data_IF_995055786339
#
_entry.id   IF_995055786339
#
_cell.length_a   1.000
_cell.length_b   1.000
_cell.length_c   1.000
_cell.angle_alpha   90.00
_cell.angle_beta   90.00
_cell.angle_gamma   90.00
#
_symmetry.space_group_name_H-M   'P 1'
#
loop_
_entity.id
_entity.type
_entity.pdbx_description
1 polymer ?
#
# COMPACT_ATOMS: atom_id res chain seq x y z
N UNK A 1 37.17 -31.07 81.21
CA UNK A 1 35.70 -30.12 82.61
C UNK A 1 35.15 -29.65 80.85
N UNK A 2 34.16 -29.44 81.02
CA UNK A 2 33.01 -28.50 79.55
C UNK A 2 33.66 -26.91 80.12
N UNK A 3 33.37 -26.43 79.60
CA UNK A 3 32.68 -25.52 78.69
C UNK A 3 33.17 -24.71 77.52
N UNK A 4 32.71 -24.31 76.50
CA UNK A 4 31.87 -24.11 75.54
C UNK A 4 31.82 -22.56 74.58
N UNK A 5 30.65 -23.31 73.58
CA UNK A 5 30.29 -22.08 72.94
C UNK A 5 31.07 -21.46 71.69
N UNK A 6 30.75 -22.17 70.52
CA UNK A 6 30.14 -21.34 69.38
C UNK A 6 30.03 -19.59 69.01
N UNK A 7 30.99 -19.47 68.10
CA UNK A 7 31.08 -18.27 67.66
C UNK A 7 31.13 -18.38 66.73
N UNK A 8 29.65 -18.65 65.35
CA UNK A 8 29.47 -17.80 64.69
C UNK A 8 30.59 -18.15 63.57
N UNK A 9 30.14 -19.06 62.70
CA UNK A 9 30.29 -19.03 60.74
C UNK A 9 29.51 -17.96 60.89
N UNK A 10 30.55 -16.63 60.31
CA UNK A 10 29.95 -16.34 59.33
C UNK A 10 29.51 -16.05 58.18
N UNK A 11 28.15 -16.05 57.82
CA UNK A 11 27.86 -16.29 56.27
C UNK A 11 28.81 -15.79 55.75
N UNK A 12 29.31 -15.73 54.20
CA UNK A 12 29.80 -15.06 53.29
C UNK A 12 29.08 -13.74 52.84
N UNK A 13 29.73 -12.89 52.66
CA UNK A 13 28.73 -11.40 51.77
C UNK A 13 28.01 -11.79 50.82
N UNK A 14 28.62 -12.87 49.83
CA UNK A 14 28.07 -13.26 48.65
C UNK A 14 27.02 -14.33 49.17
N UNK A 15 26.76 -15.24 50.53
CA UNK A 15 25.15 -15.63 50.76
C UNK A 15 24.54 -15.10 51.07
N UNK A 16 24.69 -14.01 51.45
CA UNK A 16 23.38 -13.17 52.08
C UNK A 16 23.43 -11.73 50.73
N UNK A 17 23.93 -11.97 49.68
CA UNK A 17 23.33 -11.22 48.38
C UNK A 17 22.35 -11.85 47.68
N UNK A 18 22.30 -13.46 47.92
CA UNK A 18 21.39 -14.41 47.24
C UNK A 18 19.79 -14.45 47.84
N UNK A 19 19.88 -13.75 49.20
CA UNK A 19 18.73 -13.70 49.52
C UNK A 19 17.95 -12.52 50.24
N UNK A 20 18.92 -11.69 49.15
CA UNK A 20 18.44 -9.86 49.30
C UNK A 20 17.49 -10.02 47.85
N UNK A 21 16.72 -10.91 46.95
CA UNK A 21 16.40 -10.42 46.22
C UNK A 21 15.57 -12.29 45.20
N UNK A 22 14.35 -12.50 45.97
CA UNK A 22 13.61 -12.98 45.17
C UNK A 22 11.90 -12.34 45.23
N UNK A 23 12.32 -11.20 45.35
CA UNK A 23 10.62 -10.93 44.90
C UNK A 23 10.99 -9.46 44.31
N UNK A 24 10.93 -9.51 43.09
CA UNK A 24 10.95 -8.30 41.82
C UNK A 24 9.37 -7.97 42.02
N UNK A 25 8.54 -7.27 42.47
CA UNK A 25 7.23 -7.12 42.78
C UNK A 25 6.65 -7.21 41.85
N UNK A 26 5.12 -7.81 41.80
CA UNK A 26 4.02 -8.42 40.19
C UNK A 26 4.16 -7.26 39.77
N UNK A 27 4.56 -5.93 40.18
CA UNK A 27 4.74 -4.48 39.29
C UNK A 27 5.50 -4.92 37.90
N UNK A 28 7.06 -4.91 38.53
CA UNK A 28 7.44 -5.17 37.49
C UNK A 28 7.37 -6.20 36.36
N UNK A 29 6.85 -7.83 36.61
CA UNK A 29 6.48 -8.47 35.45
C UNK A 29 5.20 -7.83 34.53
N UNK A 30 4.29 -7.25 35.48
CA UNK A 30 3.28 -6.57 34.70
C UNK A 30 4.05 -5.50 33.47
N UNK A 31 4.57 -4.59 34.03
CA UNK A 31 5.51 -3.38 33.30
C UNK A 31 5.97 -3.84 32.09
N UNK A 32 6.72 -4.83 32.65
CA UNK A 32 7.68 -6.37 31.24
C UNK A 32 6.87 -6.55 30.20
N UNK A 33 5.47 -7.18 30.73
CA UNK A 33 4.42 -7.65 29.79
C UNK A 33 3.62 -6.30 28.99
N UNK A 34 3.42 -5.00 29.35
CA UNK A 34 2.61 -4.31 29.22
C UNK A 34 3.96 -3.26 28.10
N UNK A 35 5.04 -3.36 28.29
CA UNK A 35 6.09 -2.98 27.44
C UNK A 35 6.57 -4.14 26.37
N UNK A 36 6.54 -5.29 26.66
CA UNK A 36 6.30 -6.36 25.17
C UNK A 36 4.95 -6.43 24.12
N UNK A 37 3.72 -5.72 24.93
CA UNK A 37 2.70 -5.75 24.41
C UNK A 37 2.97 -4.29 23.10
N UNK A 38 4.06 -3.39 23.39
CA UNK A 38 4.10 -2.39 22.95
C UNK A 38 4.75 -2.36 21.58
N UNK A 39 5.41 -3.84 21.92
CA UNK A 39 6.54 -4.18 20.45
C UNK A 39 5.33 -5.63 20.01
N UNK A 40 4.70 -5.50 19.95
CA UNK A 40 3.83 -6.52 19.11
C UNK A 40 3.58 -5.81 17.52
N UNK A 41 3.93 -6.99 16.81
CA UNK A 41 3.12 -6.98 15.15
C UNK A 41 1.72 -5.87 15.03
N UNK A 42 1.14 -5.88 16.04
CA UNK A 42 0.10 -5.32 16.00
C UNK A 42 0.35 -3.55 15.78
N UNK A 43 -1.11 -3.17 16.93
CA UNK A 43 -0.78 -1.54 17.32
C UNK A 43 0.00 -1.00 17.78
N UNK A 44 1.26 -1.44 18.11
CA UNK A 44 2.85 -0.28 18.51
C UNK A 44 3.05 -0.63 16.79
N UNK A 45 3.29 -1.34 16.19
CA UNK A 45 4.20 -1.59 14.76
C UNK A 45 3.09 -0.82 13.97
N UNK A 46 2.01 -0.32 13.98
CA UNK A 46 0.92 0.83 13.30
C UNK A 46 1.38 2.00 13.30
N UNK A 47 1.72 2.28 14.41
CA UNK A 47 2.13 3.44 14.74
C UNK A 47 3.13 4.28 14.13
N UNK A 48 4.10 3.02 13.63
CA UNK A 48 5.32 3.43 13.05
C UNK A 48 5.29 4.14 11.30
N UNK A 49 4.00 3.32 10.82
CA UNK A 49 4.25 3.18 9.31
C UNK A 49 4.16 5.02 8.36
N UNK A 50 5.00 5.66 8.83
CA UNK A 50 5.15 7.64 8.23
C UNK A 50 5.22 7.07 6.68
N UNK A 51 6.61 6.12 6.59
CA UNK A 51 7.23 6.13 5.70
C UNK A 51 6.22 5.47 4.31
N UNK A 52 6.52 6.27 2.93
CA UNK A 52 5.48 5.88 2.27
C UNK A 52 6.48 5.06 1.18
N UNK A 53 6.06 3.86 0.54
CA UNK A 53 6.74 2.54 -0.75
C UNK A 53 6.28 3.79 -1.95
N UNK A 54 5.08 3.51 -1.76
CA UNK A 54 3.75 3.89 -2.77
C UNK A 54 3.78 5.01 -3.22
N UNK A 55 4.19 6.28 -4.41
CA UNK A 55 3.08 7.09 -4.72
C UNK A 55 2.66 7.43 -5.90
N UNK A 56 1.61 8.22 -6.79
CA UNK A 56 0.97 8.56 -7.79
C UNK A 56 2.05 8.50 -9.03
N UNK A 57 1.48 7.51 -9.95
CA UNK A 57 2.87 7.45 -11.53
C UNK A 57 1.86 8.13 -12.03
N UNK A 58 2.91 9.09 -12.81
CA UNK A 58 2.54 9.91 -13.95
C UNK A 58 1.44 9.50 -14.86
N UNK A 59 2.15 8.45 -15.16
CA UNK A 59 1.25 7.58 -16.63
C UNK A 59 -0.37 6.94 -16.37
N UNK A 60 -0.18 6.20 -14.97
CA UNK A 60 -1.53 5.64 -14.81
C UNK A 60 -2.29 6.11 -14.13
N UNK A 61 -2.41 7.40 -12.94
CA UNK A 61 -2.80 7.68 -12.39
C UNK A 61 -2.70 6.59 -10.58
N UNK A 62 -2.12 6.11 -10.84
CA UNK A 62 -2.42 4.75 -9.76
C UNK A 62 -1.32 4.89 -8.76
N UNK A 63 -1.48 4.96 -7.24
CA UNK A 63 -0.46 5.01 -6.13
C UNK A 63 -0.20 3.81 -6.50
N UNK A 64 0.97 3.41 -7.02
CA UNK A 64 1.84 1.78 -7.16
C UNK A 64 3.27 2.34 -7.84
N UNK A 65 3.73 3.70 -7.59
CA UNK A 65 4.93 3.97 -8.12
C UNK A 65 5.78 3.90 -6.93
N UNK A 66 6.85 2.81 -6.81
CA UNK A 66 7.98 2.55 -5.60
C UNK A 66 8.75 3.59 -5.89
N UNK A 67 9.14 3.96 -4.80
CA UNK A 67 9.94 5.16 -4.68
C UNK A 67 11.68 4.59 -4.94
N UNK A 68 11.76 4.00 -4.06
CA UNK A 68 13.73 3.28 -4.25
C UNK A 68 13.42 2.75 -5.28
N UNK A 69 12.73 1.82 -5.98
CA UNK A 69 13.04 0.87 -7.10
C UNK A 69 12.74 1.50 -8.24
N UNK A 70 12.20 3.28 -8.27
CA UNK A 70 12.09 3.76 -9.45
C UNK A 70 11.08 3.43 -10.62
N UNK A 71 10.18 1.92 -9.74
CA UNK A 71 9.56 1.44 -10.68
C UNK A 71 7.63 1.40 -10.39
N UNK A 72 6.34 1.37 -11.49
CA UNK A 72 5.68 1.47 -11.19
C UNK A 72 5.02 -0.47 -11.46
N UNK A 73 4.11 -0.68 -10.07
CA UNK A 73 3.67 -2.13 -9.77
C UNK A 73 2.22 -1.97 -10.61
N UNK A 74 1.92 -1.02 -11.12
CA UNK A 74 0.60 -0.86 -12.09
C UNK A 74 1.21 -1.22 -13.45
N UNK A 75 1.86 -0.44 -14.28
CA UNK A 75 1.91 -0.37 -15.42
C UNK A 75 3.23 -0.24 -15.89
N UNK A 76 4.24 -0.64 -15.25
CA UNK A 76 5.70 -0.83 -15.49
C UNK A 76 6.55 0.42 -16.17
N UNK A 77 6.24 1.85 -15.80
CA UNK A 77 6.89 2.84 -16.07
C UNK A 77 8.23 2.78 -15.18
N UNK A 78 9.33 3.10 -15.57
CA UNK A 78 9.89 3.93 -16.78
C UNK A 78 9.65 2.74 -17.72
N UNK A 79 9.32 1.89 -18.11
CA UNK A 79 9.50 0.33 -18.88
C UNK A 79 8.69 1.46 -20.22
N UNK A 80 9.29 1.17 -21.52
CA UNK A 80 8.13 1.78 -22.75
C UNK A 80 6.82 0.67 -23.19
N UNK A 81 6.92 -0.49 -22.36
CA UNK A 81 5.76 -1.08 -23.06
C UNK A 81 4.99 -1.18 -21.54
N UNK A 82 3.80 -1.36 -21.81
CA UNK A 82 2.86 -1.42 -20.65
C UNK A 82 2.61 -2.64 -19.33
N UNK A 83 3.34 -2.84 -18.49
CA UNK A 83 3.25 -4.43 -17.57
C UNK A 83 1.53 -4.70 -17.82
N UNK A 84 1.35 -5.99 -18.34
CA UNK A 84 0.34 -7.10 -18.31
C UNK A 84 0.54 -8.57 -18.22
N UNK A 85 -0.09 -9.04 -17.75
CA UNK A 85 -0.23 -10.19 -17.63
C UNK A 85 -1.53 -11.32 -17.61
N UNK A 86 -1.10 -12.14 -18.53
CA UNK A 86 -2.71 -12.75 -18.86
C UNK A 86 -3.47 -13.89 -17.47
N UNK A 87 -2.79 -14.05 -17.05
CA UNK A 87 -3.37 -15.02 -15.33
C UNK A 87 -4.32 -13.33 -14.30
N UNK A 88 -3.97 -11.97 -14.92
CA UNK A 88 -5.12 -11.12 -14.67
C UNK A 88 -5.79 -10.57 -15.31
N UNK A 89 -7.36 -11.33 -15.68
CA UNK A 89 -8.41 -10.81 -16.90
C UNK A 89 -8.56 -9.58 -16.08
N UNK A 90 -8.71 -9.45 -14.83
CA UNK A 90 -9.59 -8.37 -14.35
C UNK A 90 -8.52 -7.21 -14.22
N UNK A 91 -7.57 -7.26 -14.38
CA UNK A 91 -6.68 -6.08 -14.10
C UNK A 91 -6.41 -5.72 -15.91
N UNK A 92 -6.70 -6.93 -16.93
CA UNK A 92 -6.49 -6.50 -18.10
C UNK A 92 -7.66 -5.20 -18.49
N UNK A 93 -8.70 -6.21 -18.11
CA UNK A 93 -10.20 -4.92 -18.88
C UNK A 93 -10.76 -4.16 -17.95
N UNK A 94 -9.51 -3.19 -16.89
CA UNK A 94 -9.72 -2.48 -16.26
C UNK A 94 -8.86 -1.21 -16.59
N UNK A 95 -8.04 -1.24 -17.59
CA UNK A 95 -7.37 -0.45 -18.28
C UNK A 95 -6.83 -1.11 -20.14
N UNK A 96 -7.91 -1.89 -20.80
CA UNK A 96 -8.17 -1.93 -21.89
C UNK A 96 -8.64 -0.44 -23.02
N UNK A 97 -8.56 -0.65 -24.23
CA UNK A 97 -8.84 0.65 -24.90
C UNK A 97 -10.57 0.11 -24.32
N UNK A 98 -11.02 1.70 -24.34
CA UNK A 98 -12.68 1.32 -24.49
C UNK A 98 -13.07 2.21 -23.30
N UNK A 99 -11.93 2.16 -21.88
CA UNK A 99 -12.45 2.30 -20.23
C UNK A 99 -12.12 4.32 -20.57
N UNK A 100 -11.75 5.11 -21.48
CA UNK A 100 -11.05 5.98 -21.26
C UNK A 100 -11.82 7.21 -22.35
N UNK A 101 -11.10 8.44 -22.50
CA UNK A 101 -12.16 9.15 -23.10
C UNK A 101 -12.21 9.05 -24.39
N UNK A 102 -11.53 8.14 -25.03
CA UNK A 102 -11.32 7.61 -26.76
C UNK A 102 -11.22 8.90 -27.85
N UNK A 103 -10.56 9.86 -27.18
CA UNK A 103 -10.46 11.68 -28.12
C UNK A 103 -10.59 11.13 -29.72
N UNK A 104 -9.40 10.69 -30.24
CA UNK A 104 -9.46 9.98 -31.50
C UNK A 104 -10.26 9.22 -31.88
N UNK A 105 -10.30 7.98 -31.16
CA UNK A 105 -10.77 6.18 -31.92
C UNK A 105 -12.55 6.66 -31.62
N UNK A 106 -13.32 7.62 -31.10
CA UNK A 106 -14.63 7.17 -30.87
C UNK A 106 -15.21 8.16 -32.19
N UNK A 107 -13.93 8.88 -32.96
CA UNK A 107 -14.12 9.43 -33.94
C UNK A 107 -14.16 8.54 -35.23
N UNK A 108 -13.62 7.56 -35.27
CA UNK A 108 -13.00 7.11 -36.03
C UNK A 108 -13.94 6.28 -36.95
N UNK A 109 -14.54 5.57 -36.57
CA UNK A 109 -16.02 4.54 -36.80
C UNK A 109 -16.58 5.80 -37.49
N UNK A 110 -17.26 6.95 -37.34
CA UNK A 110 -17.63 7.64 -38.06
C UNK A 110 -17.05 8.43 -39.59
N UNK A 111 -15.75 8.44 -39.31
CA UNK A 111 -14.99 8.83 -40.30
C UNK A 111 -14.84 7.66 -41.66
N UNK A 112 -14.85 6.37 -40.85
CA UNK A 112 -14.64 4.55 -41.62
C UNK A 112 -15.81 5.01 -42.71
N UNK A 113 -17.09 5.49 -42.46
CA UNK A 113 -18.40 5.27 -43.09
C UNK A 113 -18.51 6.25 -43.92
N UNK A 114 -17.92 7.45 -43.94
CA UNK A 114 -17.81 8.37 -45.01
C UNK A 114 -16.30 8.11 -45.36
N UNK A 115 -15.35 7.14 -45.50
CA UNK A 115 -14.32 7.04 -46.19
C UNK A 115 -13.60 8.08 -46.24
N UNK A 116 -13.48 8.25 -44.92
CA UNK A 116 -12.09 9.64 -44.63
C UNK A 116 -12.48 10.67 -45.75
N UNK A 117 -13.85 10.89 -45.73
CA UNK A 117 -13.89 12.45 -46.57
C UNK A 117 -13.14 13.41 -45.76
N UNK A 118 -13.22 14.53 -46.42
CA UNK A 118 -11.91 15.96 -46.05
C UNK A 118 -12.77 16.69 -47.10
N UNK A 119 -12.96 18.11 -46.09
CA UNK A 119 -12.97 19.22 -47.18
C UNK A 119 -14.37 19.42 -48.08
N UNK A 120 -15.38 18.77 -47.64
CA UNK A 120 -16.97 18.72 -48.30
C UNK A 120 -17.55 19.61 -47.13
N UNK A 121 -18.43 20.11 -47.54
CA UNK A 121 -19.72 20.54 -47.04
C UNK A 121 -20.46 20.16 -47.37
N UNK A 122 -22.22 19.51 -46.41
CA UNK A 122 -22.95 19.23 -46.49
C UNK A 122 -23.56 20.33 -47.21
N UNK A 123 -24.75 19.39 -47.86
CA UNK A 123 -25.63 20.33 -49.25
C UNK A 123 -27.13 20.70 -48.35
N UNK A 124 -26.94 22.32 -48.72
CA UNK A 124 -28.31 22.65 -47.61
C UNK A 124 -29.52 22.11 -47.79
N UNK A 125 -30.00 21.81 -46.67
CA UNK A 125 -31.59 21.26 -46.69
C UNK A 125 -32.74 22.33 -47.08
N UNK A 126 -33.00 21.36 -48.14
CA UNK A 126 -34.82 22.21 -48.74
C UNK A 126 -35.71 22.08 -47.39
N UNK A 127 -36.13 23.34 -46.88
CA UNK A 127 -37.16 23.23 -45.80
C UNK A 127 -38.44 22.59 -47.05
N UNK A 128 -38.98 21.56 -46.39
CA UNK A 128 -40.36 21.24 -46.92
C UNK A 128 -41.71 22.13 -46.36
N UNK A 129 -42.61 22.38 -47.54
CA UNK A 129 -43.69 22.91 -47.00
C UNK A 129 -44.34 22.46 -45.64
N UNK A 130 -44.95 23.23 -44.86
CA UNK A 130 -45.97 22.79 -43.96
C UNK A 130 -46.74 22.41 -44.35
N UNK A 131 -47.14 20.65 -43.67
CA UNK A 131 -48.36 19.84 -43.83
C UNK A 131 -49.47 20.70 -43.14
N UNK A 132 -50.07 20.68 -44.06
CA UNK A 132 -51.77 21.36 -42.93
C UNK A 132 -52.59 19.97 -43.38
N UNK A 133 -53.04 20.41 -41.99
CA UNK A 133 -53.83 19.09 -41.49
C UNK A 133 -55.46 19.39 -41.36
#
# INVERSE_FOLDING_TARGET
>A
MLVGLDLLTKPNLEQLRSLLLPHLPRRRRRRQAKEKAKMGKGTGSFGKRRNKTHTLCVRCGRRSFHLQKSTCSSCGYPAARIRKYNWSVKAIRRKTTGTGRMRYLRHVPKRFKSNFREGTEAAPRKKGAAVSN
#
